data_IF_030233591155
#
_entry.id   IF_030233591155
#
_cell.length_a   1.000
_cell.length_b   1.000
_cell.length_c   1.000
_cell.angle_alpha   90.00
_cell.angle_beta   90.00
_cell.angle_gamma   90.00
#
_symmetry.space_group_name_H-M   'P 1'
#
loop_
_entity.id
_entity.type
_entity.pdbx_description
1 polymer ?
#
# COMPACT_ATOMS: atom_id res chain seq x y z
N UNK A 1 3.96 29.57 -18.04
CA UNK A 1 4.25 29.36 -19.39
C UNK A 1 2.81 29.16 -19.94
N UNK A 2 2.34 27.68 -19.82
CA UNK A 2 1.68 27.45 -20.43
C UNK A 2 0.00 27.61 -20.17
N UNK A 3 0.31 27.65 -18.38
CA UNK A 3 -1.13 28.66 -17.87
C UNK A 3 -1.04 29.87 -17.66
N UNK A 4 -0.13 30.64 -18.63
CA UNK A 4 -0.07 32.23 -18.28
C UNK A 4 -0.96 32.62 -20.10
N UNK A 5 -0.58 31.66 -20.99
CA UNK A 5 -1.35 31.51 -22.27
C UNK A 5 -3.04 31.10 -22.23
N UNK A 6 -3.32 29.83 -21.25
CA UNK A 6 -4.90 29.86 -21.35
C UNK A 6 -5.35 30.92 -20.41
N UNK A 7 -4.33 31.86 -19.49
CA UNK A 7 -5.08 33.20 -18.70
C UNK A 7 -4.88 34.26 -19.98
N UNK A 8 -4.87 33.65 -21.19
CA UNK A 8 -5.38 35.22 -22.06
C UNK A 8 -3.40 35.89 -22.30
N UNK A 9 -2.61 35.64 -22.15
CA UNK A 9 -1.44 36.29 -22.50
C UNK A 9 -0.93 36.05 -23.66
N UNK A 10 0.12 36.85 -24.46
CA UNK A 10 0.29 36.39 -25.73
C UNK A 10 1.78 36.08 -25.32
N UNK A 11 2.09 34.90 -26.47
CA UNK A 11 3.14 34.00 -26.73
C UNK A 11 4.33 35.11 -26.43
N UNK A 12 4.87 36.12 -27.39
CA UNK A 12 5.73 36.80 -27.18
C UNK A 12 6.08 37.64 -25.91
N UNK A 13 5.07 38.27 -25.66
CA UNK A 13 5.12 38.88 -23.92
C UNK A 13 5.38 37.65 -23.16
N UNK A 14 5.10 36.64 -22.65
CA UNK A 14 6.07 35.59 -21.94
C UNK A 14 7.03 34.99 -22.35
N UNK A 15 7.64 35.09 -24.20
CA UNK A 15 8.73 34.75 -24.46
C UNK A 15 9.37 36.48 -23.83
N UNK A 16 8.99 37.53 -23.89
CA UNK A 16 10.07 38.68 -23.22
C UNK A 16 10.14 38.13 -21.94
N UNK A 17 9.30 37.86 -20.91
CA UNK A 17 9.37 38.00 -19.66
C UNK A 17 10.64 36.87 -18.85
N UNK A 18 10.05 35.37 -19.75
CA UNK A 18 11.07 34.34 -19.75
C UNK A 18 12.65 34.90 -20.28
N UNK A 19 13.01 35.58 -20.75
CA UNK A 19 13.86 35.82 -21.82
C UNK A 19 14.16 34.51 -22.29
N UNK A 20 13.19 33.91 -23.15
CA UNK A 20 13.11 32.27 -23.91
C UNK A 20 12.89 33.01 -25.23
N UNK A 21 13.29 32.16 -26.10
CA UNK A 21 12.62 31.81 -27.18
C UNK A 21 11.62 31.77 -27.91
N UNK A 22 10.41 32.71 -29.00
CA UNK A 22 9.08 32.25 -29.06
C UNK A 22 9.19 30.79 -29.41
N UNK A 23 9.61 30.60 -30.26
CA UNK A 23 9.31 29.23 -30.50
C UNK A 23 9.58 28.05 -29.27
N UNK A 24 10.70 28.19 -28.58
CA UNK A 24 10.59 27.50 -27.36
C UNK A 24 8.98 27.68 -26.22
N UNK A 25 8.41 28.85 -26.68
CA UNK A 25 7.10 28.81 -25.55
C UNK A 25 5.72 28.21 -26.34
N UNK A 26 6.10 28.52 -27.56
CA UNK A 26 5.19 27.63 -28.74
C UNK A 26 5.28 25.69 -28.32
N UNK A 27 7.03 25.49 -28.26
CA UNK A 27 6.60 23.79 -28.62
C UNK A 27 6.06 23.85 -27.13
N UNK A 28 6.31 24.39 -25.89
CA UNK A 28 6.27 24.08 -24.57
C UNK A 28 4.06 24.12 -24.49
N UNK A 29 3.98 25.16 -25.11
CA UNK A 29 2.24 24.94 -25.21
C UNK A 29 1.49 23.92 -25.83
N UNK A 30 2.38 23.34 -27.60
CA UNK A 30 2.02 22.19 -27.74
C UNK A 30 2.44 20.97 -26.98
N UNK A 31 3.24 20.86 -26.66
CA UNK A 31 3.54 20.00 -25.43
C UNK A 31 2.79 19.05 -24.01
N UNK A 32 2.05 20.73 -23.64
CA UNK A 32 1.37 21.04 -22.90
C UNK A 32 -0.24 20.55 -23.36
N UNK A 33 -0.54 20.85 -24.58
CA UNK A 33 -1.38 20.66 -25.17
C UNK A 33 -1.82 18.77 -25.33
N UNK A 34 -0.57 18.42 -25.66
CA UNK A 34 -0.76 16.99 -26.01
C UNK A 34 -0.48 15.94 -25.09
N UNK A 35 0.05 16.53 -23.64
CA UNK A 35 0.46 15.52 -22.40
C UNK A 35 -1.51 15.30 -21.99
N UNK A 36 -1.56 14.32 -22.00
CA UNK A 36 -2.84 13.32 -21.43
C UNK A 36 -3.26 14.19 -20.31
N UNK A 37 -4.02 14.82 -19.97
CA UNK A 37 -4.71 14.59 -18.40
C UNK A 37 -4.30 13.94 -17.95
N UNK A 38 -3.49 13.46 -17.35
CA UNK A 38 -2.74 12.67 -16.14
C UNK A 38 -3.88 12.41 -14.98
N UNK A 39 -5.00 11.66 -14.84
CA UNK A 39 -5.91 11.95 -13.67
C UNK A 39 -4.94 12.13 -12.32
N UNK A 40 -4.83 12.97 -11.96
CA UNK A 40 -4.41 13.34 -10.81
C UNK A 40 -5.16 12.07 -9.72
N UNK A 41 -4.17 11.26 -9.51
CA UNK A 41 -4.40 10.15 -8.60
C UNK A 41 -5.19 10.81 -7.14
N UNK A 42 -6.01 10.95 -6.79
CA UNK A 42 -6.54 11.62 -5.38
C UNK A 42 -5.88 10.67 -4.55
N UNK A 43 -4.26 11.18 -4.06
CA UNK A 43 -3.93 10.23 -2.78
C UNK A 43 -5.01 10.40 -1.83
N UNK A 44 -5.76 9.55 -1.52
CA UNK A 44 -6.88 9.30 -0.63
C UNK A 44 -5.72 8.48 0.56
N UNK A 45 -5.31 9.23 1.43
CA UNK A 45 -4.50 8.80 2.73
C UNK A 45 -5.77 9.14 3.54
N UNK A 46 -5.49 7.75 4.45
CA UNK A 46 -5.85 7.67 5.89
C UNK A 46 -5.51 8.44 6.81
N UNK A 47 -6.48 9.46 7.16
CA UNK A 47 -6.08 10.24 8.25
C UNK A 47 -5.13 9.11 9.48
N UNK A 48 -4.55 10.12 10.12
CA UNK A 48 -4.26 9.94 11.70
C UNK A 48 -4.84 8.69 12.93
N UNK A 49 -6.19 8.76 12.73
CA UNK A 49 -7.13 7.88 13.27
C UNK A 49 -7.82 6.97 12.24
N UNK A 50 -7.33 7.15 10.79
CA UNK A 50 -8.04 6.08 9.98
C UNK A 50 -6.94 4.65 9.95
N UNK A 51 -5.44 5.00 9.99
CA UNK A 51 -4.70 4.92 10.32
C UNK A 51 -4.18 3.76 11.47
N UNK A 52 -4.36 4.15 12.66
CA UNK A 52 -5.10 3.82 14.40
C UNK A 52 -5.76 2.77 13.97
N UNK A 53 -7.30 3.03 13.75
CA UNK A 53 -8.05 2.45 13.32
C UNK A 53 -7.87 0.77 12.53
N UNK A 54 -7.25 1.03 11.74
CA UNK A 54 -6.31 -0.21 10.08
C UNK A 54 -5.61 -0.92 11.33
N UNK A 55 -4.81 -0.16 11.93
CA UNK A 55 -3.58 -0.83 13.06
C UNK A 55 -4.24 -1.63 13.77
N UNK A 56 -5.10 -1.37 14.65
CA UNK A 56 -6.29 -2.02 15.88
C UNK A 56 -6.61 -3.46 15.19
N UNK A 57 -7.14 -3.19 13.79
CA UNK A 57 -7.76 -3.76 12.96
C UNK A 57 -6.44 -5.64 12.92
N UNK A 58 -5.75 -4.85 11.72
CA UNK A 58 -4.48 -5.87 11.79
C UNK A 58 -3.82 -6.29 13.17
N UNK A 59 -3.38 -5.94 14.00
CA UNK A 59 -2.96 -6.18 15.12
C UNK A 59 -4.22 -7.43 15.96
N UNK A 60 -5.45 -6.97 15.69
CA UNK A 60 -6.49 -8.32 16.43
C UNK A 60 -6.62 -9.37 15.49
N UNK A 61 -6.34 -9.43 14.27
CA UNK A 61 -6.59 -10.45 13.34
C UNK A 61 -5.11 -11.25 13.54
N UNK A 62 -3.63 -10.53 13.44
CA UNK A 62 -2.94 -11.30 13.62
C UNK A 62 -3.11 -11.61 15.33
N UNK A 63 -3.63 -11.13 16.27
CA UNK A 63 -3.74 -12.11 16.93
C UNK A 63 -4.44 -13.34 18.07
N UNK A 64 -5.86 -12.86 16.83
CA UNK A 64 -6.48 -14.30 16.44
C UNK A 64 -6.13 -15.54 15.95
N UNK A 65 -5.02 -14.95 14.82
CA UNK A 65 -4.77 -15.81 14.04
C UNK A 65 -3.24 -16.68 14.49
N UNK A 66 -2.97 -15.97 15.75
CA UNK A 66 -1.85 -16.48 16.35
C UNK A 66 -2.53 -17.65 17.78
N UNK A 67 -3.66 -17.16 18.28
CA UNK A 67 -4.10 -17.62 19.28
C UNK A 67 -4.82 -19.25 18.53
N UNK A 68 -5.12 -18.98 17.15
CA UNK A 68 -5.49 -20.70 16.55
C UNK A 68 -4.19 -21.05 16.42
N UNK A 69 -2.97 -20.76 16.05
CA UNK A 69 -1.83 -21.92 16.30
C UNK A 69 -1.65 -21.99 17.62
N UNK A 70 -1.34 -21.68 18.04
CA UNK A 70 -1.28 -22.01 20.00
C UNK A 70 -2.11 -22.89 20.12
N UNK A 71 -3.30 -22.98 20.05
CA UNK A 71 -4.11 -24.10 20.26
C UNK A 71 -4.18 -25.12 19.34
N UNK A 72 -3.95 -24.68 17.95
CA UNK A 72 -3.43 -26.28 17.55
C UNK A 72 -2.31 -26.90 18.04
N UNK A 73 -0.84 -26.00 18.28
CA UNK A 73 0.57 -26.54 18.89
C UNK A 73 -0.02 -27.38 19.93
N UNK A 74 -1.07 -26.65 20.82
CA UNK A 74 -0.82 -27.68 22.27
C UNK A 74 -2.23 -29.31 21.62
N UNK A 75 -3.02 -28.98 20.90
CA UNK A 75 -3.28 -30.17 20.23
C UNK A 75 -2.47 -30.99 20.25
N UNK A 76 -1.73 -30.48 19.24
CA UNK A 76 -0.85 -31.58 18.56
C UNK A 76 0.44 -31.83 19.42
N UNK A 77 0.38 -31.76 20.44
CA UNK A 77 1.43 -32.08 21.25
C UNK A 77 0.66 -32.91 22.25
N UNK A 78 -0.65 -32.90 23.07
CA UNK A 78 -1.71 -33.55 24.16
C UNK A 78 -1.38 -34.59 23.07
N UNK A 79 -1.66 -34.76 21.90
CA UNK A 79 -1.94 -36.36 21.12
C UNK A 79 -0.61 -36.87 20.95
N UNK A 80 0.50 -36.08 20.65
CA UNK A 80 2.00 -37.16 20.56
C UNK A 80 2.06 -37.39 21.92
N UNK A 81 1.90 -36.93 23.27
CA UNK A 81 2.21 -37.13 24.25
C UNK A 81 1.22 -38.39 24.75
N UNK A 82 -0.32 -38.33 24.70
CA UNK A 82 -1.48 -39.51 24.46
C UNK A 82 -0.77 -40.83 23.77
N UNK A 83 -0.28 -40.69 23.02
CA UNK A 83 0.39 -41.60 21.64
C UNK A 83 1.25 -42.31 21.89
N UNK A 84 2.18 -41.69 22.54
CA UNK A 84 3.40 -42.04 23.85
C UNK A 84 3.26 -43.02 24.64
N UNK A 85 2.47 -42.25 25.24
CA UNK A 85 1.49 -42.93 26.54
C UNK A 85 1.17 -44.01 26.67
N UNK A 86 -0.05 -44.07 25.10
CA UNK A 86 -0.64 -45.80 24.82
C UNK A 86 0.30 -46.74 24.18
N UNK A 87 1.11 -46.40 23.61
CA UNK A 87 2.53 -47.04 23.07
C UNK A 87 3.30 -47.62 24.01
N UNK A 88 3.54 -47.09 25.03
CA UNK A 88 4.51 -47.30 26.34
C UNK A 88 3.49 -48.42 27.19
N UNK A 89 2.27 -48.27 27.16
CA UNK A 89 1.60 -49.11 28.01
C UNK A 89 1.71 -50.41 27.50
N UNK A 90 0.82 -50.26 26.03
CA UNK A 90 0.96 -51.88 25.05
C UNK A 90 2.35 -52.05 24.88
N UNK A 91 3.45 -51.87 24.74
CA UNK A 91 4.56 -52.10 24.78
C UNK A 91 5.10 -52.87 25.97
N UNK A 92 4.80 -52.22 27.50
CA UNK A 92 5.21 -52.88 28.95
C UNK A 92 3.76 -54.23 28.90
N UNK A 93 2.92 -53.89 28.37
CA UNK A 93 2.22 -55.32 28.65
C UNK A 93 2.17 -56.51 27.70
N UNK A 94 2.73 -56.28 26.39
CA UNK A 94 3.76 -57.27 25.52
C UNK A 94 5.20 -57.90 25.80
N UNK A 95 5.97 -57.71 26.63
CA UNK A 95 6.53 -57.86 27.39
C UNK A 95 6.65 -58.99 29.09
#
# INVERSE_FOLDING_TARGET
MASEYAAGREIPEIAARYDVPVAYVKRVIEEAAAAPLQPVRSRWSLGYQGNRALLALVLGWLAWRASGALTVWTFVLVAVVVYTAISVVIGLRRR
#
